data_IF_438683185753
#
_entry.id   IF_438683185753
#
_cell.length_a   1.000
_cell.length_b   1.000
_cell.length_c   1.000
_cell.angle_alpha   90.00
_cell.angle_beta   90.00
_cell.angle_gamma   90.00
#
_symmetry.space_group_name_H-M   'P 1'
#
loop_
_entity.id
_entity.type
_entity.pdbx_description
1 polymer ?
#
# COMPACT_ATOMS: atom_id res chain seq x y z
N UNK A 1 -8.67 -31.52 39.64
CA UNK A 1 -9.44 -31.00 38.24
C UNK A 1 -9.04 -29.84 37.98
N UNK A 2 -7.93 -28.68 38.69
CA UNK A 2 -8.29 -27.18 38.31
C UNK A 2 -6.39 -26.65 37.34
N UNK A 3 -6.04 -27.53 37.05
CA UNK A 3 -4.65 -27.66 36.11
C UNK A 3 -5.44 -27.94 34.74
N UNK A 4 -6.09 -28.77 34.36
CA UNK A 4 -6.45 -28.99 33.04
C UNK A 4 -7.46 -28.01 32.35
N UNK A 5 -8.29 -27.54 33.30
CA UNK A 5 -9.54 -26.15 32.90
C UNK A 5 -9.00 -24.73 32.51
N UNK A 6 -7.31 -24.52 33.01
CA UNK A 6 -6.70 -23.23 33.38
C UNK A 6 -5.91 -23.32 31.87
N UNK A 7 -5.29 -24.65 31.75
CA UNK A 7 -4.35 -24.88 30.20
C UNK A 7 -5.26 -24.51 28.85
N UNK A 8 -6.91 -24.98 29.49
CA UNK A 8 -7.28 -25.08 27.73
C UNK A 8 -7.95 -23.73 27.63
N UNK A 9 -7.95 -22.42 29.12
CA UNK A 9 -8.47 -21.03 28.85
C UNK A 9 -7.88 -20.43 28.19
N UNK A 10 -6.38 -20.67 28.39
CA UNK A 10 -5.12 -20.61 27.84
C UNK A 10 -4.69 -20.73 26.58
N UNK A 11 -5.02 -22.15 26.01
CA UNK A 11 -4.71 -21.99 24.81
C UNK A 11 -5.86 -21.61 23.96
N UNK A 12 -7.26 -21.31 24.27
CA UNK A 12 -8.33 -20.87 23.65
C UNK A 12 -8.41 -19.07 23.45
N UNK A 13 -7.58 -18.90 24.84
CA UNK A 13 -6.74 -17.16 23.99
C UNK A 13 -5.86 -16.95 23.17
N UNK A 14 -5.07 -17.59 23.49
CA UNK A 14 -4.03 -17.74 22.75
C UNK A 14 -4.38 -17.89 20.92
N UNK A 15 -5.38 -18.90 20.87
CA UNK A 15 -6.06 -19.60 19.69
C UNK A 15 -6.97 -18.04 19.00
N UNK A 16 -7.35 -17.38 20.05
CA UNK A 16 -8.35 -15.98 19.59
C UNK A 16 -7.77 -14.89 19.25
N UNK A 17 -6.68 -14.47 20.14
CA UNK A 17 -5.45 -13.77 19.13
C UNK A 17 -4.67 -13.31 18.31
N UNK A 18 -4.47 -15.00 17.97
CA UNK A 18 -4.17 -14.82 16.82
C UNK A 18 -4.96 -15.47 15.42
N UNK A 19 -6.29 -16.02 15.59
CA UNK A 19 -7.25 -15.40 14.24
C UNK A 19 -7.47 -14.00 14.48
N UNK A 20 -7.41 -12.88 15.20
CA UNK A 20 -7.84 -11.52 15.65
C UNK A 20 -6.43 -10.99 14.59
N UNK A 21 -5.54 -11.16 13.64
CA UNK A 21 -4.63 -11.15 13.29
C UNK A 21 -4.43 -10.88 11.82
N UNK A 22 -5.57 -11.55 11.00
CA UNK A 22 -5.42 -10.95 9.56
C UNK A 22 -6.30 -10.45 9.50
N UNK A 23 -7.10 -9.18 9.86
CA UNK A 23 -7.85 -8.01 9.01
C UNK A 23 -6.96 -6.72 9.03
N UNK A 24 -5.99 -6.34 8.57
CA UNK A 24 -5.77 -4.87 8.64
C UNK A 24 -5.20 -5.38 7.53
N UNK A 25 -5.20 -5.78 6.18
CA UNK A 25 -4.79 -4.79 4.91
C UNK A 25 -5.72 -3.86 4.46
N UNK A 26 -5.62 -2.74 3.95
CA UNK A 26 -6.63 -2.04 2.78
C UNK A 26 -7.36 -2.67 1.83
N UNK A 27 -8.56 -3.15 1.94
CA UNK A 27 -9.15 -4.19 1.20
C UNK A 27 -8.81 -3.42 -0.38
N UNK A 28 -8.15 -3.85 -0.86
CA UNK A 28 -7.66 -3.45 -2.39
C UNK A 28 -8.91 -4.79 -3.21
N UNK A 29 -9.53 -4.15 -3.25
CA UNK A 29 -10.21 -4.76 -4.17
C UNK A 29 -10.49 -4.99 -5.65
N UNK A 30 -9.31 -5.72 -6.68
CA UNK A 30 -8.84 -5.21 -7.63
C UNK A 30 -9.98 -6.06 -8.42
N UNK A 31 -10.95 -5.32 -9.68
CA UNK A 31 -11.83 -5.77 -10.21
C UNK A 31 -11.02 -5.17 -11.36
N UNK A 32 -10.69 -5.47 -12.73
CA UNK A 32 -10.15 -5.04 -14.15
C UNK A 32 -11.05 -3.84 -14.67
N UNK A 33 -12.60 -3.83 -14.14
CA UNK A 33 -13.55 -2.78 -15.02
C UNK A 33 -12.97 -1.46 -13.59
N UNK A 34 -12.31 -1.14 -12.29
CA UNK A 34 -11.89 -0.43 -11.73
C UNK A 34 -10.76 0.35 -11.99
N UNK A 35 -10.02 -0.10 -13.29
CA UNK A 35 -9.21 0.87 -14.07
C UNK A 35 -9.80 1.69 -14.67
N UNK A 36 -9.08 3.26 -14.65
CA UNK A 36 -9.64 4.14 -15.51
C UNK A 36 -9.33 3.92 -17.00
N UNK A 37 -9.55 4.12 -18.17
CA UNK A 37 -9.09 3.69 -19.29
C UNK A 37 -7.60 3.58 -19.64
N UNK A 38 -6.83 2.92 -20.68
CA UNK A 38 -5.83 2.31 -20.97
C UNK A 38 -5.19 3.75 -20.95
N UNK A 39 -3.59 3.98 -20.41
CA UNK A 39 -2.63 4.77 -20.99
C UNK A 39 -1.90 4.86 -21.71
N UNK A 40 -2.56 4.09 -22.67
CA UNK A 40 -2.33 4.17 -24.21
C UNK A 40 -1.82 5.49 -25.30
N UNK A 41 -2.76 6.49 -24.39
CA UNK A 41 -2.35 7.88 -24.83
C UNK A 41 -1.98 8.88 -24.07
N UNK A 42 -1.77 8.25 -23.01
CA UNK A 42 -1.03 9.53 -22.13
C UNK A 42 0.68 9.03 -21.84
N UNK A 43 1.21 10.23 -22.46
CA UNK A 43 3.17 10.09 -22.03
C UNK A 43 2.62 10.41 -20.46
N UNK A 44 2.91 9.35 -19.62
CA UNK A 44 3.64 9.54 -18.60
C UNK A 44 5.16 10.06 -18.47
N UNK A 45 5.25 11.69 -18.25
CA UNK A 45 6.34 11.82 -18.07
C UNK A 45 7.26 11.80 -16.49
N UNK A 46 6.87 11.03 -15.64
CA UNK A 46 7.57 10.23 -14.80
C UNK A 46 8.03 9.16 -14.75
N UNK A 47 7.67 8.32 -15.88
CA UNK A 47 7.40 7.06 -15.97
C UNK A 47 5.83 6.45 -15.60
N UNK A 48 5.84 4.99 -15.88
CA UNK A 48 4.72 4.32 -15.65
C UNK A 48 4.89 3.47 -14.23
N UNK A 49 3.87 3.05 -13.64
CA UNK A 49 4.15 1.93 -12.91
C UNK A 49 2.48 1.55 -11.87
N UNK A 50 2.51 1.25 -11.00
CA UNK A 50 1.49 0.49 -10.55
C UNK A 50 0.65 1.43 -9.56
N UNK A 51 -0.05 1.06 -9.19
CA UNK A 51 -1.29 2.09 -8.07
C UNK A 51 -0.64 1.40 -6.92
N UNK A 52 -1.27 1.83 -5.29
CA UNK A 52 -0.95 1.18 -4.18
C UNK A 52 -1.17 0.04 -4.21
N UNK A 53 -2.37 -0.62 -4.42
CA UNK A 53 -3.36 -1.69 -4.54
C UNK A 53 -2.23 -2.97 -5.76
N UNK A 54 -1.28 -2.97 -6.58
CA UNK A 54 -1.26 -3.03 -7.71
C UNK A 54 -1.82 -3.93 -8.63
N UNK A 55 -3.03 -2.97 -8.57
CA UNK A 55 -3.52 -2.97 -9.38
C UNK A 55 -3.59 -2.47 -10.78
N UNK A 56 -3.76 -1.94 -11.37
CA UNK A 56 -4.03 -1.12 -11.93
C UNK A 56 -2.41 0.22 -12.66
N UNK A 57 -1.98 0.03 -14.22
CA UNK A 57 -1.04 0.70 -14.36
C UNK A 57 -1.73 2.16 -14.25
N UNK A 58 -0.57 2.96 -13.84
CA UNK A 58 -0.81 4.78 -13.71
C UNK A 58 0.50 5.22 -13.96
N UNK A 59 0.69 6.73 -14.07
CA UNK A 59 1.24 7.43 -14.26
C UNK A 59 1.69 7.53 -12.82
N UNK A 60 3.22 7.98 -12.83
CA UNK A 60 3.76 7.73 -11.50
C UNK A 60 4.20 9.64 -11.46
N UNK A 61 4.36 10.30 -9.74
CA UNK A 61 3.77 11.38 -9.88
C UNK A 61 5.27 11.91 -10.20
N UNK A 62 5.05 13.57 -9.93
CA UNK A 62 6.43 14.16 -10.63
C UNK A 62 6.53 14.99 -9.08
N UNK A 63 7.49 15.54 -9.33
CA UNK A 63 8.48 16.80 -8.34
C UNK A 63 7.55 17.41 -7.53
N UNK A 64 7.79 17.46 -6.03
CA UNK A 64 6.99 18.44 -5.38
C UNK A 64 5.24 17.98 -5.13
N UNK A 65 4.92 16.89 -5.85
CA UNK A 65 3.51 16.12 -6.02
C UNK A 65 3.69 15.82 -4.77
N UNK A 66 2.31 15.55 -3.69
CA UNK A 66 2.13 14.83 -2.63
C UNK A 66 2.26 13.34 -2.86
N UNK A 67 3.16 12.84 -1.94
CA UNK A 67 2.93 11.33 -1.73
C UNK A 67 2.43 10.15 -0.39
N UNK A 68 2.21 9.24 -0.24
CA UNK A 68 2.30 8.34 0.93
C UNK A 68 1.95 6.96 0.97
N UNK A 69 1.44 6.41 1.65
CA UNK A 69 0.99 4.74 1.47
C UNK A 69 -0.27 4.98 0.59
N UNK A 70 -1.17 6.14 0.58
CA UNK A 70 -2.29 5.89 -0.37
C UNK A 70 -2.46 6.43 -1.87
N UNK A 71 -1.24 6.82 -2.05
CA UNK A 71 -1.17 7.20 -3.05
C UNK A 71 -0.58 6.88 -4.14
N UNK A 72 -0.54 7.18 -5.40
CA UNK A 72 0.18 6.52 -6.66
C UNK A 72 1.57 7.19 -6.28
N UNK A 73 2.77 6.19 -6.27
CA UNK A 73 3.88 6.04 -6.20
C UNK A 73 4.71 7.44 -7.00
N UNK A 74 5.86 7.80 -6.73
CA UNK A 74 6.39 9.17 -6.98
C UNK A 74 7.78 8.31 -8.77
N UNK A 75 7.85 9.28 -9.03
CA UNK A 75 8.49 8.85 -10.50
C UNK A 75 9.93 8.29 -10.39
N UNK A 76 10.58 7.75 -11.42
CA UNK A 76 11.75 7.26 -11.66
C UNK A 76 12.76 8.27 -11.15
N UNK A 77 13.79 7.89 -10.27
CA UNK A 77 14.23 8.98 -9.58
C UNK A 77 14.05 9.93 -8.63
N UNK A 78 13.01 10.04 -7.79
CA UNK A 78 12.24 10.65 -7.06
C UNK A 78 12.20 9.10 -5.96
N UNK A 79 11.75 9.80 -4.78
CA UNK A 79 11.62 9.40 -3.53
C UNK A 79 10.54 9.81 -3.00
N UNK A 80 9.61 9.35 -2.01
CA UNK A 80 8.76 9.83 -0.95
C UNK A 80 9.63 10.52 0.02
N UNK A 81 9.32 11.82 0.34
CA UNK A 81 9.94 12.81 1.46
C UNK A 81 8.89 12.64 2.15
N UNK A 82 9.34 11.85 3.67
CA UNK A 82 8.23 11.43 4.91
C UNK A 82 7.74 12.81 5.77
N UNK A 83 8.85 13.31 5.69
CA UNK A 83 8.64 15.01 6.33
C UNK A 83 8.13 15.96 5.75
N UNK A 84 7.77 15.82 4.21
CA UNK A 84 7.18 16.82 3.47
C UNK A 84 6.11 16.21 3.00
N UNK A 85 5.68 15.02 2.95
CA UNK A 85 5.08 14.45 2.28
C UNK A 85 4.92 14.94 0.49
N UNK A 86 6.05 14.89 0.25
CA UNK A 86 5.87 14.85 -1.36
C UNK A 86 7.33 14.11 -2.16
N UNK A 87 7.38 14.00 -2.88
CA UNK A 87 8.28 13.91 -4.43
C UNK A 87 9.21 14.38 -4.14
N UNK A 88 10.43 13.85 -3.91
CA UNK A 88 11.87 14.73 -4.32
C UNK A 88 12.63 13.94 -5.08
N UNK A 89 13.38 14.80 -5.41
CA UNK A 89 15.15 14.08 -6.53
C UNK A 89 15.63 13.22 -5.61
N UNK A 90 16.54 12.21 -5.53
CA UNK A 90 17.47 11.21 -4.94
C UNK A 90 19.26 12.61 -5.44
N UNK A 91 19.16 13.54 -5.95
CA UNK A 91 20.40 14.15 -6.27
C UNK A 91 20.34 15.79 -5.67
N UNK A 92 18.75 15.96 -5.27
CA UNK A 92 19.15 17.03 -3.96
C UNK A 92 18.93 17.10 -2.73
N UNK A 93 19.21 15.39 -2.01
CA UNK A 93 19.63 15.09 -0.90
C UNK A 93 20.90 15.65 -0.36
#
# INVERSE_FOLDING_TARGET
MGVSMRCCLLAVTVLAVLLASAAAMPACNCTYRSCEPELREFHCPYGEGRDPCDCCRVCLKGPADKCGPLETPCGHGLYCDPVKGQCRSVHQA
#
